data_IF_801848531304
#
_entry.id   IF_801848531304
#
_cell.length_a   1.000
_cell.length_b   1.000
_cell.length_c   1.000
_cell.angle_alpha   90.00
_cell.angle_beta   90.00
_cell.angle_gamma   90.00
#
_symmetry.space_group_name_H-M   'P 1'
#
loop_
_entity.id
_entity.type
_entity.pdbx_description
1 polymer ?
#
# COMPACT_ATOMS: atom_id res chain seq x y z
N UNK A 1 31.90 -0.79 2.53
CA UNK A 1 30.71 -1.58 1.40
C UNK A 1 29.40 -0.52 1.06
N UNK A 2 29.32 0.54 0.70
CA UNK A 2 27.75 1.32 0.45
C UNK A 2 26.99 0.26 -0.25
N UNK A 3 26.02 -0.48 0.63
CA UNK A 3 25.16 -1.25 -0.83
C UNK A 3 24.33 0.04 -1.77
N UNK A 4 24.34 -0.59 -2.75
CA UNK A 4 23.66 0.14 -3.45
C UNK A 4 21.88 -0.05 -3.38
N UNK A 5 21.20 1.01 -3.21
CA UNK A 5 20.05 1.37 -2.82
C UNK A 5 19.19 1.12 -4.09
N UNK A 6 18.86 -0.06 -4.34
CA UNK A 6 18.19 -0.14 -5.34
C UNK A 6 16.47 1.16 -5.68
N UNK A 7 16.63 1.82 -6.47
CA UNK A 7 15.24 2.96 -6.10
C UNK A 7 13.43 2.28 -6.47
N UNK A 8 13.48 0.56 -6.32
CA UNK A 8 12.58 -0.28 -5.76
C UNK A 8 13.03 -0.41 -4.06
N UNK A 9 13.41 -0.47 -3.34
CA UNK A 9 13.50 -0.31 -2.26
C UNK A 9 12.85 0.34 -1.40
N UNK A 10 12.48 -0.36 -0.27
CA UNK A 10 11.20 -0.31 0.24
C UNK A 10 9.72 0.05 -0.43
N UNK A 11 9.44 -0.72 -1.74
CA UNK A 11 8.37 -0.27 -2.72
C UNK A 11 8.04 -1.57 -2.93
N UNK A 12 6.62 -1.62 -2.86
CA UNK A 12 5.91 -2.93 -3.54
C UNK A 12 5.06 -2.88 -5.04
N UNK A 13 5.58 -3.86 -5.94
CA UNK A 13 4.77 -3.53 -7.14
C UNK A 13 3.56 -4.39 -7.40
N UNK A 14 2.62 -3.63 -7.76
CA UNK A 14 0.97 -4.19 -7.97
C UNK A 14 0.80 -4.65 -9.18
N UNK A 15 0.23 -5.72 -9.86
CA UNK A 15 -0.13 -6.02 -11.46
C UNK A 15 -0.67 -6.68 -11.21
N UNK A 16 -1.84 -6.51 -12.44
CA UNK A 16 -2.87 -7.37 -12.78
C UNK A 16 -2.47 -8.45 -14.70
N UNK A 17 -1.29 -8.24 -14.56
CA UNK A 17 -0.60 -8.98 -15.69
C UNK A 17 -0.65 -7.73 -17.30
N UNK A 18 -1.13 -7.37 -17.33
CA UNK A 18 -1.62 -6.23 -18.25
C UNK A 18 -0.34 -4.81 -17.66
N UNK A 19 -0.85 -4.06 -16.87
CA UNK A 19 -0.42 -3.13 -16.12
C UNK A 19 -0.02 -3.52 -15.14
N UNK A 20 0.87 -2.05 -14.55
CA UNK A 20 1.57 -2.35 -12.69
C UNK A 20 1.56 -1.08 -12.71
N UNK A 21 1.68 -0.98 -11.49
CA UNK A 21 1.86 0.17 -10.55
C UNK A 21 2.94 -0.08 -9.33
N UNK A 22 3.72 1.07 -8.65
CA UNK A 22 4.20 1.27 -7.36
C UNK A 22 3.61 1.48 -6.42
N UNK A 23 3.58 1.28 -4.83
CA UNK A 23 3.43 1.89 -4.14
C UNK A 23 4.69 1.14 -2.78
N UNK A 24 4.78 2.47 -2.31
CA UNK A 24 5.60 2.68 -0.79
C UNK A 24 5.08 0.96 -0.11
N UNK A 25 5.66 0.28 0.11
CA UNK A 25 5.60 -1.16 1.17
C UNK A 25 4.72 -0.60 2.44
N UNK A 26 5.04 1.13 3.35
CA UNK A 26 4.18 1.60 3.99
C UNK A 26 3.09 2.03 3.76
N UNK A 27 2.77 2.39 2.30
CA UNK A 27 1.23 2.66 1.63
C UNK A 27 0.22 1.27 2.11
N UNK A 28 0.65 0.30 1.63
CA UNK A 28 0.12 -0.86 1.63
C UNK A 28 -0.57 -1.17 3.05
N UNK A 29 -2.20 -1.35 3.35
CA UNK A 29 -2.66 -1.52 4.59
C UNK A 29 -3.24 -2.97 5.08
N UNK A 30 -3.69 -3.95 3.49
CA UNK A 30 -4.14 -4.76 3.56
C UNK A 30 -3.84 -5.22 2.27
N UNK A 31 -3.74 -6.62 2.09
CA UNK A 31 -3.31 -7.62 1.24
C UNK A 31 -4.16 -9.05 1.59
N UNK A 32 -5.12 -9.25 0.78
CA UNK A 32 -5.71 -10.25 1.02
C UNK A 32 -5.21 -12.16 0.53
N UNK A 33 -4.82 -12.63 1.05
CA UNK A 33 -4.44 -14.23 0.89
C UNK A 33 -4.24 -14.24 -0.78
N UNK A 34 -5.20 -14.43 -1.31
CA UNK A 34 -5.78 -14.86 -2.59
C UNK A 34 -4.81 -13.61 -4.27
N UNK A 35 -4.75 -12.44 -3.51
CA UNK A 35 -4.24 -11.37 -4.14
C UNK A 35 -2.91 -10.85 -3.95
N UNK A 36 -1.75 -12.04 -2.86
CA UNK A 36 -0.32 -12.07 -2.50
C UNK A 36 -0.05 -11.88 -3.92
N UNK A 37 -0.08 -12.47 -4.81
CA UNK A 37 0.23 -13.12 -6.15
C UNK A 37 0.60 -11.96 -7.45
N UNK A 38 -0.52 -10.97 -6.86
CA UNK A 38 -0.23 -9.84 -7.51
C UNK A 38 0.67 -8.83 -6.67
N UNK A 39 1.16 -8.93 -6.00
CA UNK A 39 2.13 -8.36 -5.59
C UNK A 39 3.44 -8.87 -6.38
N UNK A 40 4.14 -8.45 -7.33
CA UNK A 40 4.81 -9.05 -8.22
C UNK A 40 6.61 -8.39 -7.57
N UNK A 41 7.68 -9.26 -7.95
CA UNK A 41 9.05 -8.89 -7.86
C UNK A 41 9.36 -8.11 -9.48
N UNK A 42 8.87 -8.85 -10.23
CA UNK A 42 9.22 -8.84 -11.81
C UNK A 42 7.59 -9.41 -12.59
N UNK A 43 6.94 -7.79 -12.28
CA UNK A 43 5.50 -7.65 -13.11
C UNK A 43 5.37 -8.06 -14.59
N UNK A 44 5.14 -7.64 -14.85
CA UNK A 44 4.98 -7.73 -16.73
C UNK A 44 3.98 -7.01 -17.15
N UNK A 45 4.21 -6.49 -18.23
CA UNK A 45 3.34 -5.45 -18.80
C UNK A 45 3.94 -4.36 -18.23
N UNK A 46 2.98 -3.05 -18.85
CA UNK A 46 3.80 -1.05 -18.52
C UNK A 46 3.41 -1.39 -17.59
N UNK A 47 4.30 -0.18 -17.35
CA UNK A 47 4.23 0.70 -15.61
C UNK A 47 3.34 1.69 -15.85
N UNK A 48 2.41 1.84 -14.76
CA UNK A 48 1.63 2.97 -15.25
C UNK A 48 1.35 4.02 -13.76
N UNK A 49 0.89 5.47 -13.63
CA UNK A 49 0.63 5.86 -12.04
C UNK A 49 -0.27 4.89 -11.57
N UNK A 50 -0.24 5.08 -10.45
CA UNK A 50 -1.18 4.57 -9.05
C UNK A 50 -2.63 4.68 -9.45
N UNK A 51 -3.11 6.60 -9.61
CA UNK A 51 -4.27 7.32 -10.27
C UNK A 51 -4.99 5.96 -11.37
N UNK A 52 -4.04 6.37 -12.30
CA UNK A 52 -4.29 5.23 -13.19
C UNK A 52 -4.74 3.71 -13.31
N UNK A 53 -3.93 3.18 -12.47
CA UNK A 53 -4.08 1.73 -12.04
C UNK A 53 -5.50 1.03 -11.60
N UNK A 54 -5.00 2.45 -9.86
CA UNK A 54 -6.80 2.38 -9.23
C UNK A 54 -7.66 2.52 -9.70
N UNK A 55 -7.94 3.36 -10.76
CA UNK A 55 -9.07 3.50 -11.58
C UNK A 55 -9.97 2.40 -12.66
N UNK A 56 -8.46 1.53 -13.13
CA UNK A 56 -8.86 0.02 -14.08
C UNK A 56 -9.18 -0.77 -13.35
N UNK A 57 -8.53 -0.74 -11.83
CA UNK A 57 -8.56 -2.06 -11.09
C UNK A 57 -9.18 -1.82 -9.85
N UNK A 58 -10.56 -1.53 -9.74
CA UNK A 58 -11.30 -0.94 -8.60
C UNK A 58 -11.93 -2.33 -8.04
N UNK A 59 -11.96 -3.73 -8.72
CA UNK A 59 -11.77 -5.01 -8.02
C UNK A 59 -10.71 -5.57 -7.49
N UNK A 60 -9.58 -4.76 -7.78
CA UNK A 60 -8.26 -5.89 -7.03
C UNK A 60 -8.17 -4.63 -6.30
N UNK A 61 -8.07 -3.29 -6.17
CA UNK A 61 -7.74 -2.01 -5.02
C UNK A 61 -8.31 -1.15 -4.63
N UNK A 62 -8.62 -0.58 -3.25
CA UNK A 62 -8.71 0.28 -2.83
C UNK A 62 -8.26 1.26 -1.70
N UNK A 63 -8.23 2.65 -2.26
CA UNK A 63 -7.63 3.50 -1.00
C UNK A 63 -8.10 3.60 0.10
N UNK A 64 -7.91 4.08 1.06
CA UNK A 64 -8.40 4.50 2.29
C UNK A 64 -7.47 5.59 2.85
N UNK A 65 -8.25 6.71 3.08
CA UNK A 65 -7.92 7.93 3.40
C UNK A 65 -7.39 8.05 4.83
N UNK A 66 -6.25 8.32 4.95
CA UNK A 66 -5.79 8.25 5.72
C UNK A 66 -5.12 9.97 6.72
N UNK A 67 -5.25 10.31 7.77
CA UNK A 67 -4.65 11.77 8.88
C UNK A 67 -3.48 11.39 8.38
N UNK A 68 -3.35 13.24 8.47
CA UNK A 68 -1.55 13.34 8.40
C UNK A 68 -1.17 12.99 10.07
N UNK A 69 -1.51 12.72 10.81
CA UNK A 69 -1.35 12.07 12.02
C UNK A 69 -0.87 10.95 12.17
N UNK A 70 -1.97 9.91 11.35
CA UNK A 70 -1.52 8.45 10.77
C UNK A 70 -0.20 8.75 10.11
N UNK A 71 -0.42 9.27 9.18
CA UNK A 71 0.91 9.61 8.31
C UNK A 71 2.56 9.49 8.39
N UNK A 72 2.32 10.57 10.21
CA UNK A 72 3.53 10.55 10.77
C UNK A 72 3.67 9.76 11.53
N UNK A 73 2.79 8.48 11.75
CA UNK A 73 3.12 7.33 12.75
C UNK A 73 2.37 7.69 14.57
N UNK A 74 1.45 8.86 14.43
CA UNK A 74 1.36 10.05 15.71
C UNK A 74 0.44 8.94 16.23
N UNK A 75 -0.46 8.70 15.48
CA UNK A 75 -2.15 7.88 16.00
C UNK A 75 -2.00 6.73 15.08
N UNK A 76 -2.58 5.36 15.35
CA UNK A 76 -2.70 4.40 15.00
C UNK A 76 -4.00 4.33 13.64
N UNK A 77 -4.06 3.47 12.91
CA UNK A 77 -5.30 3.17 12.14
C UNK A 77 -6.04 2.41 13.65
N UNK A 78 -7.07 2.94 13.86
CA UNK A 78 -8.52 2.43 14.59
C UNK A 78 -8.36 0.90 14.09
N UNK A 79 -8.88 0.13 15.48
CA UNK A 79 -9.02 -1.44 15.27
C UNK A 79 -9.89 -1.87 14.57
N UNK A 80 -11.46 -0.88 14.60
CA UNK A 80 -12.58 -1.12 14.03
C UNK A 80 -12.20 -1.33 12.39
N UNK A 81 -11.26 -0.39 12.02
CA UNK A 81 -10.90 0.11 10.68
C UNK A 81 -10.27 -1.34 10.02
N UNK A 82 -9.14 -1.76 11.23
CA UNK A 82 -8.28 -2.90 10.26
C UNK A 82 -9.45 -4.25 10.85
N UNK A 83 -10.43 -4.64 11.45
CA UNK A 83 -11.46 -5.59 10.91
C UNK A 83 -11.83 -5.60 10.10
N UNK A 84 -12.34 -4.21 9.09
CA UNK A 84 -13.16 -4.19 8.07
C UNK A 84 -11.83 -4.53 6.86
N UNK A 85 -10.77 -3.83 6.99
CA UNK A 85 -9.94 -4.44 6.20
C UNK A 85 -9.81 -5.65 6.12
N UNK A 86 -9.85 -6.94 6.74
CA UNK A 86 -9.76 -7.95 6.97
C UNK A 86 -11.00 -8.89 6.12
N UNK A 87 -11.73 -8.22 6.42
CA UNK A 87 -13.17 -8.64 5.28
C UNK A 87 -13.57 -8.31 3.67
N UNK A 88 -12.34 -7.43 3.54
CA UNK A 88 -12.09 -6.70 2.03
C UNK A 88 -11.54 -8.21 1.11
N UNK A 89 -12.04 -8.22 -0.23
CA UNK A 89 -11.25 -9.21 -0.82
C UNK A 89 -10.44 -8.46 -1.92
N UNK A 90 -9.93 -7.02 -1.65
CA UNK A 90 -9.17 -6.06 -2.81
C UNK A 90 -7.88 -5.76 -1.40
N UNK A 91 -7.08 -5.12 -2.28
CA UNK A 91 -5.95 -4.64 -1.96
C UNK A 91 -6.16 -3.00 -0.93
N UNK A 92 -6.15 -3.16 0.54
CA UNK A 92 -6.18 -1.96 0.58
C UNK A 92 -4.81 -0.70 0.96
N UNK A 93 -4.63 0.55 -0.03
CA UNK A 93 -3.73 1.03 0.23
C UNK A 93 -4.04 2.75 0.47
N UNK A 94 -3.14 3.43 1.36
CA UNK A 94 -3.46 4.65 1.87
C UNK A 94 -3.30 5.65 1.12
N UNK A 95 -4.12 6.59 1.12
CA UNK A 95 -4.42 7.98 0.71
C UNK A 95 -4.29 9.01 1.54
N UNK A 96 -4.25 10.13 0.59
CA UNK A 96 -4.51 11.75 1.59
C UNK A 96 -4.48 12.17 -0.17
N UNK A 97 -5.02 12.73 0.51
CA UNK A 97 -5.72 13.73 -1.01
C UNK A 97 -6.41 13.46 -2.10
N UNK A 98 -6.25 12.25 -2.47
CA UNK A 98 -5.98 11.18 -3.50
C UNK A 98 -5.22 10.91 -3.93
N UNK A 99 -3.59 11.17 -3.01
CA UNK A 99 -2.57 10.67 -3.58
C UNK A 99 -1.91 9.62 -2.77
N UNK A 100 -1.42 8.83 -3.43
CA UNK A 100 -0.62 8.00 -2.76
C UNK A 100 0.27 8.11 -1.58
N UNK A 101 0.55 7.63 -0.04
CA UNK A 101 1.33 8.26 0.67
C UNK A 101 2.17 7.21 1.55
N UNK A 102 3.17 7.49 1.75
CA UNK A 102 3.71 6.59 2.93
C UNK A 102 3.47 7.06 4.43
N UNK A 103 3.29 5.64 4.67
CA UNK A 103 2.84 5.88 6.55
C UNK A 103 4.42 5.70 6.90
N UNK A 104 4.92 6.32 8.26
CA UNK A 104 5.43 6.00 9.28
C UNK A 104 4.47 4.89 9.87
N UNK A 105 5.84 3.67 10.84
CA UNK A 105 5.23 2.47 11.80
C UNK A 105 4.72 3.54 12.56
N UNK A 106 3.00 3.28 13.74
CA UNK A 106 3.14 3.69 14.65
C UNK A 106 3.69 2.84 16.04
N UNK A 107 4.56 3.68 16.45
CA UNK A 107 5.56 2.84 17.41
C UNK A 107 4.71 3.44 18.84
N UNK A 108 4.42 2.13 18.83
CA UNK A 108 3.80 2.41 20.63
C UNK A 108 4.87 2.13 21.29
N UNK A 109 5.44 3.31 22.14
CA UNK A 109 5.97 4.13 22.86
C UNK A 109 5.61 2.70 23.75
N UNK A 110 6.30 1.20 23.87
CA UNK A 110 6.11 -0.10 25.03
C UNK A 110 7.01 0.56 26.35
N UNK A 111 6.77 1.39 27.26
CA UNK A 111 7.37 1.72 27.87
C UNK A 111 6.67 1.25 29.47
N UNK A 112 7.34 0.12 30.04
CA UNK A 112 7.08 -0.66 31.23
C UNK A 112 6.75 0.10 32.14
#
# INVERSE_FOLDING_TARGET
MRKSRSLFDGKVKISNGSIWTIAPKTSVLHVPDHLKSRLSDKPKGRLVQFSEFANQNRSLIKTYEVTEAQIRGEEPIPDEVKDQFAVQRVIVVASNRHRLVSMKPFEVNSNP
#
